data_IF_565003033073
#
_entry.id   IF_565003033073
#
_cell.length_a   1.000
_cell.length_b   1.000
_cell.length_c   1.000
_cell.angle_alpha   90.00
_cell.angle_beta   90.00
_cell.angle_gamma   90.00
#
_symmetry.space_group_name_H-M   'P 1'
#
loop_
_entity.id
_entity.type
_entity.pdbx_description
1 polymer ?
#
# COMPACT_ATOMS: atom_id res chain seq x y z
N UNK A 1 19.33 -33.91 -29.98
CA UNK A 1 18.35 -35.54 -28.74
C UNK A 1 18.30 -34.47 -27.44
N UNK A 2 17.62 -32.56 -27.62
CA UNK A 2 17.53 -32.21 -26.76
C UNK A 2 15.99 -30.87 -26.65
N UNK A 3 14.97 -31.49 -27.89
CA UNK A 3 13.79 -30.51 -27.82
C UNK A 3 12.45 -31.70 -27.11
N UNK A 4 12.79 -33.13 -26.04
CA UNK A 4 11.79 -33.13 -25.45
C UNK A 4 11.39 -32.70 -24.10
N UNK A 5 12.76 -32.52 -23.27
CA UNK A 5 12.37 -31.60 -22.03
C UNK A 5 11.81 -30.64 -22.28
N UNK A 6 11.76 -30.09 -23.29
CA UNK A 6 11.19 -28.21 -23.04
C UNK A 6 9.61 -28.45 -23.14
N UNK A 7 9.15 -29.12 -24.19
CA UNK A 7 7.61 -29.44 -24.16
C UNK A 7 6.95 -29.82 -23.19
N UNK A 8 7.09 -31.01 -22.46
CA UNK A 8 6.47 -31.44 -21.11
C UNK A 8 6.38 -30.51 -20.35
N UNK A 9 7.42 -29.58 -19.77
CA UNK A 9 7.86 -28.82 -19.11
C UNK A 9 6.85 -27.66 -19.53
N UNK A 10 6.35 -27.21 -20.60
CA UNK A 10 5.45 -26.40 -20.94
C UNK A 10 3.76 -26.75 -20.33
N UNK A 11 3.74 -28.11 -20.69
CA UNK A 11 2.28 -28.52 -20.76
C UNK A 11 1.86 -28.54 -19.35
N UNK A 12 2.74 -28.81 -18.27
CA UNK A 12 2.27 -28.70 -16.91
C UNK A 12 2.02 -27.45 -16.62
N UNK A 13 2.75 -26.53 -16.60
CA UNK A 13 2.45 -25.02 -16.54
C UNK A 13 1.01 -24.86 -16.71
N UNK A 14 0.67 -24.76 -17.93
CA UNK A 14 -0.83 -24.57 -18.15
C UNK A 14 -1.81 -25.84 -17.84
N UNK A 15 -1.38 -26.52 -17.12
CA UNK A 15 -2.25 -27.19 -16.47
C UNK A 15 -2.56 -26.62 -14.81
N UNK A 16 -1.73 -25.84 -14.05
CA UNK A 16 -2.47 -25.13 -12.94
C UNK A 16 -2.94 -24.03 -13.48
N UNK A 17 -2.91 -23.16 -14.09
CA UNK A 17 -3.87 -22.27 -14.57
C UNK A 17 -4.69 -22.40 -14.96
N UNK A 18 -4.69 -23.71 -15.77
CA UNK A 18 -6.28 -24.25 -16.39
C UNK A 18 -7.04 -24.41 -15.04
N UNK A 19 -6.64 -25.52 -14.14
CA UNK A 19 -6.99 -26.02 -12.88
C UNK A 19 -7.16 -24.78 -11.82
N UNK A 20 -6.73 -23.59 -11.84
CA UNK A 20 -7.33 -22.19 -10.71
C UNK A 20 -8.55 -22.22 -11.73
N UNK A 21 -8.23 -21.75 -12.98
CA UNK A 21 -9.38 -21.22 -14.16
C UNK A 21 -10.80 -22.11 -13.31
N UNK A 22 -10.68 -23.06 -13.21
CA UNK A 22 -11.59 -24.38 -13.14
C UNK A 22 -12.51 -24.71 -11.99
N UNK A 23 -11.75 -23.78 -10.84
CA UNK A 23 -11.58 -24.15 -9.23
C UNK A 23 -11.45 -25.33 -9.02
N UNK A 24 -10.28 -26.32 -9.88
CA UNK A 24 -9.78 -27.49 -9.27
C UNK A 24 -8.55 -27.48 -8.41
N UNK A 25 -8.73 -26.67 -7.47
CA UNK A 25 -7.55 -26.14 -6.59
C UNK A 25 -6.83 -26.90 -6.07
N UNK A 26 -7.30 -28.24 -5.49
CA UNK A 26 -6.59 -29.42 -4.98
C UNK A 26 -5.72 -30.06 -5.95
N UNK A 27 -6.36 -30.30 -7.33
CA UNK A 27 -5.37 -30.66 -8.56
C UNK A 27 -4.02 -29.86 -8.27
N UNK A 28 -4.33 -28.36 -8.47
CA UNK A 28 -3.12 -27.37 -8.74
C UNK A 28 -2.17 -27.22 -7.76
N UNK A 29 -3.06 -27.65 -6.76
CA UNK A 29 -2.20 -27.33 -5.54
C UNK A 29 -1.20 -28.91 -5.37
N UNK A 30 -1.94 -30.02 -5.71
CA UNK A 30 -1.02 -31.26 -6.09
C UNK A 30 0.57 -30.91 -7.19
N UNK A 31 0.12 -30.41 -8.11
CA UNK A 31 1.37 -30.02 -9.57
C UNK A 31 2.09 -28.88 -8.47
N UNK A 32 1.57 -27.99 -8.00
CA UNK A 32 2.58 -27.02 -7.50
C UNK A 32 3.37 -27.74 -6.44
N UNK A 33 3.01 -28.54 -5.18
CA UNK A 33 3.66 -29.18 -4.54
C UNK A 33 4.91 -30.05 -5.60
N UNK A 34 4.31 -30.93 -6.70
CA UNK A 34 5.70 -31.57 -7.43
C UNK A 34 6.19 -30.93 -7.55
N UNK A 35 6.11 -29.88 -8.33
CA UNK A 35 6.67 -28.52 -8.93
C UNK A 35 8.02 -28.09 -8.00
N UNK A 36 7.59 -27.78 -6.83
CA UNK A 36 8.85 -27.54 -5.70
C UNK A 36 9.28 -28.55 -5.19
N UNK A 37 8.99 -29.78 -5.38
CA UNK A 37 9.78 -30.92 -4.99
C UNK A 37 11.19 -31.41 -5.62
N UNK A 38 10.80 -30.77 -7.12
CA UNK A 38 12.05 -31.34 -8.14
C UNK A 38 13.45 -30.30 -7.67
N UNK A 39 14.25 -31.26 -7.94
CA UNK A 39 15.67 -30.83 -7.91
C UNK A 39 16.01 -29.28 -8.32
N UNK A 40 15.52 -29.01 -9.44
CA UNK A 40 15.81 -27.82 -10.17
C UNK A 40 14.40 -27.63 -10.50
N UNK A 41 14.52 -25.95 -10.37
CA UNK A 41 13.32 -25.28 -10.87
C UNK A 41 13.48 -23.92 -11.59
N UNK A 42 13.28 -24.00 -12.72
CA UNK A 42 13.11 -22.88 -13.71
C UNK A 42 12.70 -21.41 -13.30
N UNK A 43 12.86 -20.80 -13.18
CA UNK A 43 12.30 -18.74 -13.42
C UNK A 43 10.76 -18.98 -13.69
N UNK A 44 9.93 -19.64 -14.65
CA UNK A 44 8.83 -19.63 -15.05
C UNK A 44 7.95 -21.07 -14.37
N UNK A 45 8.37 -21.94 -13.90
CA UNK A 45 7.84 -22.93 -12.65
C UNK A 45 7.37 -22.03 -11.50
N UNK A 46 8.81 -21.62 -11.16
CA UNK A 46 8.78 -20.62 -9.72
C UNK A 46 7.13 -19.41 -9.65
N UNK A 47 7.59 -18.93 -10.65
CA UNK A 47 6.93 -17.73 -11.26
C UNK A 47 4.98 -18.47 -11.07
N UNK A 48 4.97 -19.57 -12.01
CA UNK A 48 3.38 -19.60 -12.09
C UNK A 48 3.00 -20.12 -11.00
N UNK A 49 3.66 -21.50 -10.25
CA UNK A 49 3.60 -22.09 -8.83
C UNK A 49 2.83 -21.03 -7.58
N UNK A 50 4.45 -19.66 -7.18
CA UNK A 50 3.63 -18.94 -6.61
C UNK A 50 2.42 -18.11 -7.11
N UNK A 51 2.11 -17.89 -8.49
CA UNK A 51 1.07 -16.77 -8.29
C UNK A 51 -0.07 -18.03 -8.51
N UNK A 52 -0.16 -19.28 -9.14
CA UNK A 52 -1.27 -19.73 -8.32
C UNK A 52 -1.70 -19.82 -7.42
N UNK A 53 -0.63 -20.02 -6.38
CA UNK A 53 -1.06 -20.29 -4.83
C UNK A 53 -1.30 -18.45 -4.02
N UNK A 54 -1.11 -17.40 -4.81
CA UNK A 54 -1.67 -16.15 -4.27
C UNK A 54 -3.10 -16.14 -4.44
N UNK A 55 -3.91 -17.10 -5.43
CA UNK A 55 -5.19 -17.35 -5.23
C UNK A 55 -6.14 -18.43 -4.44
N UNK A 56 -4.95 -19.18 -3.88
CA UNK A 56 -5.36 -19.94 -2.53
C UNK A 56 -5.75 -19.46 -0.92
N UNK A 57 -7.13 -19.70 -0.60
CA UNK A 57 -7.08 -19.19 0.86
C UNK A 57 -6.50 -19.91 1.61
N UNK A 58 -5.70 -20.59 1.81
CA UNK A 58 -4.42 -21.81 2.42
C UNK A 58 -3.14 -21.04 2.02
N UNK A 59 -2.81 -19.89 1.39
CA UNK A 59 -1.66 -19.52 0.90
C UNK A 59 -0.92 -19.62 2.18
N UNK A 60 -0.49 -19.22 3.78
CA UNK A 60 0.20 -19.27 4.70
C UNK A 60 1.17 -20.53 4.85
N UNK A 61 0.18 -21.72 4.58
CA UNK A 61 0.31 -23.18 4.68
C UNK A 61 1.59 -23.76 3.76
N UNK A 62 2.00 -23.09 2.69
CA UNK A 62 2.95 -22.79 1.78
C UNK A 62 4.61 -22.32 2.06
N UNK A 63 4.29 -21.57 3.07
CA UNK A 63 5.09 -20.80 3.01
C UNK A 63 7.08 -21.28 3.39
N UNK A 64 6.55 -22.41 4.23
CA UNK A 64 8.47 -23.48 4.55
C UNK A 64 8.42 -23.66 2.93
N UNK A 65 7.53 -24.58 2.06
CA UNK A 65 7.88 -25.25 0.72
C UNK A 65 8.45 -24.13 -0.22
N UNK A 66 7.71 -22.76 -0.34
CA UNK A 66 8.09 -21.84 -1.00
C UNK A 66 9.53 -21.27 -0.66
N UNK A 67 9.50 -21.09 0.72
CA UNK A 67 10.85 -20.71 1.43
C UNK A 67 12.49 -22.16 0.90
N UNK A 68 11.95 -23.02 0.79
CA UNK A 68 12.93 -23.85 0.78
C UNK A 68 13.11 -24.52 -0.72
N UNK A 69 11.89 -24.40 -1.15
CA UNK A 69 12.19 -23.87 -3.68
C UNK A 69 13.04 -22.90 -3.84
N UNK A 70 12.63 -21.49 -3.20
CA UNK A 70 13.29 -20.51 -3.34
C UNK A 70 14.85 -20.63 -3.18
N UNK A 71 15.46 -21.28 -2.09
CA UNK A 71 16.45 -21.14 -1.47
C UNK A 71 17.38 -22.31 -2.55
N UNK A 72 16.53 -22.78 -3.18
CA UNK A 72 17.31 -24.26 -3.75
C UNK A 72 17.81 -23.00 -5.53
N UNK A 73 17.04 -22.71 -5.49
CA UNK A 73 17.14 -21.35 -6.81
C UNK A 73 18.30 -21.03 -7.20
N UNK A 74 18.76 -21.20 -8.54
CA UNK A 74 20.50 -20.45 -8.54
C UNK A 74 20.66 -19.44 -8.79
N UNK A 75 21.38 -18.39 -8.40
CA UNK A 75 21.79 -17.10 -7.66
C UNK A 75 20.88 -16.08 -9.13
N UNK A 76 21.36 -16.30 -10.39
CA UNK A 76 20.27 -15.91 -11.36
C UNK A 76 18.95 -15.89 -11.59
N UNK A 77 18.71 -16.98 -11.52
CA UNK A 77 17.17 -16.97 -11.23
C UNK A 77 16.61 -16.46 -10.07
N UNK A 78 17.02 -16.64 -8.25
CA UNK A 78 16.72 -15.64 -7.61
C UNK A 78 16.22 -14.45 -7.87
N UNK A 79 17.60 -14.02 -8.73
CA UNK A 79 17.34 -12.39 -8.68
C UNK A 79 16.19 -12.35 -10.02
N UNK A 80 15.40 -13.24 -10.50
CA UNK A 80 14.34 -13.02 -11.74
C UNK A 80 13.35 -12.94 -11.00
N UNK A 81 13.02 -14.42 -9.96
CA UNK A 81 11.76 -14.30 -9.33
C UNK A 81 11.51 -13.38 -7.60
N UNK A 82 12.54 -12.32 -7.77
CA UNK A 82 12.50 -11.51 -6.43
C UNK A 82 10.69 -10.91 -6.57
N UNK A 83 10.58 -10.76 -7.58
CA UNK A 83 9.19 -10.15 -7.76
C UNK A 83 8.22 -11.04 -7.47
N UNK A 84 8.11 -12.41 -7.57
CA UNK A 84 7.14 -13.27 -7.23
C UNK A 84 7.47 -13.57 -5.77
N UNK A 85 8.41 -13.44 -5.28
CA UNK A 85 8.61 -13.35 -3.95
C UNK A 85 8.12 -11.93 -2.73
N UNK A 86 8.73 -10.80 -3.69
CA UNK A 86 7.95 -9.86 -2.98
C UNK A 86 6.48 -9.79 -3.08
N UNK A 87 5.39 -10.42 -3.62
CA UNK A 87 4.11 -10.62 -3.65
C UNK A 87 3.99 -11.49 -3.17
N UNK A 88 4.73 -12.63 -3.16
CA UNK A 88 4.39 -13.74 -2.03
C UNK A 88 4.10 -13.25 -0.62
N UNK A 89 5.08 -13.06 -0.05
CA UNK A 89 5.89 -12.25 1.38
C UNK A 89 4.77 -11.36 1.78
N UNK A 90 4.05 -10.18 0.93
CA UNK A 90 3.61 -9.28 1.07
C UNK A 90 2.06 -10.04 1.18
N UNK A 91 2.01 -10.97 0.32
CA UNK A 91 0.00 -11.58 0.66
C UNK A 91 0.01 -12.43 1.80
N UNK A 92 1.46 -12.55 2.71
CA UNK A 92 1.33 -13.54 3.48
C UNK A 92 1.87 -12.80 5.62
N UNK A 93 1.51 -11.30 4.64
CA UNK A 93 1.70 -10.33 5.75
C UNK A 93 3.15 -10.59 6.60
N UNK A 94 3.62 -10.38 5.58
CA UNK A 94 5.51 -10.33 6.22
C UNK A 94 6.34 -9.42 5.79
N UNK A 95 5.60 -7.57 5.33
CA UNK A 95 5.79 -6.91 5.06
C UNK A 95 7.50 -6.42 5.18
N UNK A 96 8.59 -6.95 5.75
CA UNK A 96 9.28 -7.03 6.53
C UNK A 96 10.08 -7.60 5.42
N UNK A 97 9.61 -8.89 5.35
CA UNK A 97 10.35 -9.71 4.64
C UNK A 97 9.85 -9.41 3.21
N UNK A 98 8.93 -9.06 2.90
CA UNK A 98 8.85 -8.65 1.02
C UNK A 98 9.81 -7.44 0.82
N UNK A 99 9.99 -6.55 1.78
CA UNK A 99 10.73 -5.20 1.56
C UNK A 99 12.54 -5.91 1.38
N UNK A 100 12.87 -7.04 1.40
CA UNK A 100 13.99 -7.47 1.15
C UNK A 100 13.99 -8.25 -0.17
N UNK A 101 13.36 -8.28 -1.05
CA UNK A 101 12.97 -8.45 -2.04
C UNK A 101 12.50 -7.61 -3.22
N UNK A 102 12.42 -6.17 -3.26
CA UNK A 102 12.03 -5.22 -3.60
C UNK A 102 12.77 -5.24 -5.09
N UNK A 103 12.59 -5.40 -6.70
CA UNK A 103 12.97 -5.23 -7.43
C UNK A 103 13.73 -3.53 -7.32
N UNK A 104 15.09 -4.13 -8.44
CA UNK A 104 15.52 -2.30 -8.43
C UNK A 104 14.71 -1.33 -9.14
N UNK A 105 14.18 -2.19 -10.40
CA UNK A 105 13.04 -1.82 -11.00
C UNK A 105 12.09 -2.16 -11.24
N UNK A 106 10.43 -1.77 -11.33
CA UNK A 106 9.50 -2.61 -10.89
C UNK A 106 9.34 -2.94 -12.21
N UNK A 107 8.83 -4.05 -13.11
CA UNK A 107 8.77 -4.18 -14.70
C UNK A 107 7.05 -4.39 -14.85
N UNK A 108 6.19 -4.64 -13.29
CA UNK A 108 4.84 -4.86 -13.54
C UNK A 108 4.16 -3.89 -12.69
N UNK A 109 3.69 -3.33 -13.24
CA UNK A 109 2.40 -1.88 -11.91
C UNK A 109 2.02 -2.94 -10.88
N UNK A 110 2.02 -4.26 -10.75
CA UNK A 110 1.89 -5.01 -9.46
C UNK A 110 2.98 -5.51 -8.16
N UNK A 111 3.97 -5.19 -9.08
CA UNK A 111 5.08 -4.69 -8.16
C UNK A 111 5.23 -3.85 -7.76
N UNK A 112 4.90 -2.57 -8.61
CA UNK A 112 5.26 -1.14 -7.78
C UNK A 112 3.98 -0.65 -6.62
N UNK A 113 3.07 -1.61 -7.12
CA UNK A 113 1.78 -1.50 -6.01
C UNK A 113 2.15 -1.82 -4.93
N UNK A 114 2.43 -3.43 -4.77
CA UNK A 114 2.92 -4.27 -3.44
C UNK A 114 4.41 -2.99 -3.30
N UNK A 115 5.07 -2.73 -3.58
CA UNK A 115 6.04 -1.91 -3.18
C UNK A 115 5.91 -1.00 -2.30
N UNK A 116 4.74 0.00 -2.97
CA UNK A 116 4.23 0.73 -2.11
C UNK A 116 3.40 0.38 -1.20
N UNK A 117 2.68 -0.61 -1.18
CA UNK A 117 2.30 -0.89 0.18
C UNK A 117 2.74 -1.43 0.91
N UNK A 118 3.97 -2.20 1.02
CA UNK A 118 5.00 -2.85 1.79
C UNK A 118 5.86 -0.90 2.57
N UNK A 119 6.25 -0.20 1.75
CA UNK A 119 6.72 1.27 2.06
C UNK A 119 5.86 1.86 3.09
N UNK A 120 4.72 2.26 2.99
CA UNK A 120 3.38 2.80 3.64
C UNK A 120 3.02 1.83 5.12
N UNK A 121 3.17 0.55 5.02
CA UNK A 121 2.64 -0.32 5.87
C UNK A 121 4.33 -0.12 7.10
N UNK A 122 5.44 -0.44 6.47
CA UNK A 122 6.69 -0.40 6.95
C UNK A 122 6.48 1.36 7.72
N UNK A 123 6.30 2.61 7.35
CA UNK A 123 6.30 3.67 7.58
C UNK A 123 8.01 4.21 6.32
N UNK A 124 8.23 3.44 5.77
CA UNK A 124 9.30 4.04 5.08
C UNK A 124 9.15 4.82 4.03
N UNK A 125 8.89 6.33 4.03
CA UNK A 125 8.35 7.07 3.22
C UNK A 125 9.57 7.65 2.38
N UNK A 126 10.79 7.76 2.89
CA UNK A 126 11.88 7.88 1.39
C UNK A 126 11.92 7.20 0.67
N UNK A 127 11.64 5.79 0.35
CA UNK A 127 11.48 4.21 -0.40
C UNK A 127 10.14 5.11 -1.00
N UNK A 128 9.00 5.39 -0.13
CA UNK A 128 8.06 5.44 -0.96
C UNK A 128 7.81 6.56 -1.94
N UNK A 129 8.63 7.56 -1.69
CA UNK A 129 8.80 8.45 -2.56
C UNK A 129 9.20 8.14 -3.96
N UNK A 130 10.34 7.10 -3.94
CA UNK A 130 11.00 7.02 -5.22
C UNK A 130 9.78 5.81 -5.53
N UNK A 131 9.40 5.18 -5.30
CA UNK A 131 8.23 3.99 -5.38
C UNK A 131 6.49 4.70 -6.06
N UNK A 132 6.82 6.09 -5.89
CA UNK A 132 5.63 6.82 -6.50
C UNK A 132 5.94 7.15 -7.75
N UNK A 133 7.01 7.25 -8.23
CA UNK A 133 7.42 7.34 -9.44
C UNK A 133 7.55 6.52 -10.12
N UNK A 134 7.47 4.86 -10.32
CA UNK A 134 7.08 3.82 -10.31
C UNK A 134 5.52 3.65 -11.03
N UNK A 135 5.02 4.33 -9.62
CA UNK A 135 3.32 4.38 -10.18
C UNK A 135 2.70 5.44 -10.76
N UNK A 136 3.37 6.28 -10.89
CA UNK A 136 2.94 7.65 -11.56
C UNK A 136 3.69 7.11 -13.01
N UNK A 137 4.35 6.49 -13.37
CA UNK A 137 4.87 5.91 -15.15
C UNK A 137 3.58 4.98 -15.31
N UNK A 138 3.69 4.01 -14.86
CA UNK A 138 2.42 2.73 -14.94
C UNK A 138 1.23 3.35 -14.90
N UNK A 139 1.00 4.53 -14.24
CA UNK A 139 -0.63 5.23 -14.51
C UNK A 139 -0.25 5.82 -15.66
N UNK A 140 0.50 6.45 -15.93
CA UNK A 140 0.52 7.12 -17.79
C UNK A 140 0.28 6.50 -19.05
N UNK A 141 0.43 4.94 -18.51
CA UNK A 141 0.68 4.15 -19.27
C UNK A 141 -0.72 3.02 -19.65
N UNK A 142 -1.48 3.46 -17.96
CA UNK A 142 -2.36 2.18 -17.81
C UNK A 142 -3.56 2.37 -19.16
N UNK A 143 -3.66 1.15 -19.65
CA UNK A 143 -4.59 1.09 -20.98
C UNK A 143 -5.77 0.51 -20.07
N UNK A 144 -6.17 -0.17 -19.21
CA UNK A 144 -7.22 -0.65 -17.75
C UNK A 144 -7.33 0.35 -17.05
N UNK A 145 -8.76 -0.05 -16.69
CA UNK A 145 -9.42 0.48 -15.65
C UNK A 145 -8.54 -0.20 -14.17
N UNK A 146 -8.32 -1.20 -14.02
CA UNK A 146 -8.09 -2.07 -12.90
C UNK A 146 -6.07 -1.38 -12.45
N UNK A 147 -5.64 -1.70 -13.52
CA UNK A 147 -4.31 -1.06 -13.38
C UNK A 147 -4.08 0.41 -12.97
N UNK A 148 -5.18 1.11 -13.98
CA UNK A 148 -5.39 2.81 -13.36
C UNK A 148 -6.18 2.95 -12.25
N UNK A 149 -7.47 2.10 -11.47
CA UNK A 149 -7.17 2.17 -9.91
C UNK A 149 -6.68 1.91 -9.15
N UNK A 150 -5.63 0.86 -9.52
CA UNK A 150 -4.49 0.23 -8.52
C UNK A 150 -3.38 1.22 -7.93
N UNK A 151 -2.65 2.13 -9.18
CA UNK A 151 -1.91 3.19 -9.63
C UNK A 151 -2.78 4.01 -8.69
N UNK A 152 -3.69 4.95 -8.97
CA UNK A 152 -4.80 5.65 -8.29
C UNK A 152 -4.61 5.55 -6.63
N UNK A 153 -4.58 4.24 -6.24
CA UNK A 153 -4.90 4.25 -4.83
C UNK A 153 -3.79 4.37 -3.88
N UNK A 154 -2.45 3.51 -4.99
CA UNK A 154 -1.34 3.70 -4.30
C UNK A 154 -0.79 5.33 -4.02
N UNK A 155 -0.89 5.57 -5.16
CA UNK A 155 -0.14 7.17 -5.11
C UNK A 155 -1.28 8.08 -3.82
N UNK A 156 -2.39 7.94 -3.68
CA UNK A 156 -3.28 8.62 -2.81
C UNK A 156 -3.40 8.30 -1.57
N UNK A 157 -2.98 6.47 -1.59
CA UNK A 157 -1.89 6.33 -0.19
C UNK A 157 -1.37 6.86 0.28
N UNK A 158 0.06 7.18 -0.53
CA UNK A 158 1.33 7.73 -0.53
C UNK A 158 0.88 9.52 0.11
N UNK A 159 0.24 10.20 -1.21
CA UNK A 159 -0.23 11.58 -0.36
C UNK A 159 -0.66 11.59 0.89
N UNK A 160 -1.70 10.72 1.32
CA UNK A 160 -2.42 11.00 2.64
C UNK A 160 -1.20 10.37 3.54
N UNK A 161 -0.80 9.97 3.29
CA UNK A 161 0.65 9.16 4.35
C UNK A 161 1.62 10.83 4.44
N UNK A 162 1.86 11.58 3.38
CA UNK A 162 2.57 12.22 3.51
C UNK A 162 2.29 13.91 4.02
N UNK A 163 1.19 14.01 4.39
CA UNK A 163 0.38 14.87 5.36
C UNK A 163 -0.22 15.75 3.71
N UNK A 164 -0.52 15.09 2.63
CA UNK A 164 -1.17 15.91 1.31
C UNK A 164 -2.65 15.47 1.14
N UNK A 165 -3.34 15.65 1.85
CA UNK A 165 -4.72 15.03 1.72
C UNK A 165 -5.46 15.87 0.56
N UNK A 166 -5.19 16.86 0.14
CA UNK A 166 -5.60 17.19 -1.22
C UNK A 166 -5.30 16.40 -2.68
N UNK A 167 -4.29 16.48 -2.90
CA UNK A 167 -3.52 15.49 -4.16
C UNK A 167 -4.66 14.13 -3.61
N UNK A 168 -4.42 13.63 -2.50
CA UNK A 168 -5.04 12.26 -2.33
C UNK A 168 -6.71 12.18 -2.79
N UNK A 169 -7.49 13.04 -2.48
CA UNK A 169 -9.06 13.33 -2.99
C UNK A 169 -8.76 13.63 -4.07
N UNK A 170 -7.75 14.63 -4.85
CA UNK A 170 -7.74 14.40 -6.55
C UNK A 170 -7.99 13.33 -7.12
N UNK A 171 -6.53 12.73 -6.47
CA UNK A 171 -6.80 11.35 -7.41
C UNK A 171 -7.82 10.57 -7.58
N UNK A 172 -8.62 10.13 -6.10
CA UNK A 172 -9.23 9.39 -5.77
C UNK A 172 -10.74 9.84 -6.30
N UNK A 173 -11.00 10.94 -6.65
CA UNK A 173 -11.79 11.62 -7.63
C UNK A 173 -11.63 11.08 -8.57
N UNK A 174 -10.37 11.02 -9.77
CA UNK A 174 -10.38 10.66 -10.88
C UNK A 174 -10.41 9.13 -11.15
N UNK A 175 -10.10 8.54 -10.08
CA UNK A 175 -10.23 6.85 -10.00
C UNK A 175 -11.23 6.14 -10.91
N UNK A 176 -11.32 5.59 -11.49
CA UNK A 176 -12.24 4.63 -12.42
C UNK A 176 -13.12 4.33 -11.27
N UNK A 177 -14.53 3.39 -11.66
CA UNK A 177 -15.78 2.79 -10.34
C UNK A 177 -15.05 1.00 -10.52
N UNK A 178 -14.37 0.83 -10.06
CA UNK A 178 -13.35 -0.57 -9.73
C UNK A 178 -13.68 -1.31 -8.57
N UNK A 179 -14.37 -2.31 -8.54
CA UNK A 179 -15.45 -3.22 -7.27
C UNK A 179 -14.10 -3.38 -6.29
N UNK A 180 -12.82 -3.92 -6.88
CA UNK A 180 -11.65 -4.69 -5.68
C UNK A 180 -11.26 -3.36 -5.02
N UNK A 181 -11.11 -1.75 -5.47
CA UNK A 181 -11.16 -0.85 -5.03
C UNK A 181 -11.91 0.37 -3.97
N UNK A 182 -12.76 -0.02 -4.58
CA UNK A 182 -14.25 0.93 -3.88
C UNK A 182 -13.71 1.20 -2.43
N UNK A 183 -13.86 0.12 -1.63
CA UNK A 183 -13.80 0.39 0.01
C UNK A 183 -12.48 0.94 -0.31
N UNK A 184 -11.49 0.60 -0.67
CA UNK A 184 -10.23 1.30 -0.02
C UNK A 184 -10.58 2.81 -0.17
N UNK A 185 -10.85 3.27 -1.14
CA UNK A 185 -11.17 4.00 -2.04
C UNK A 185 -11.69 5.95 -1.02
N UNK A 186 -13.12 4.92 -0.57
CA UNK A 186 -14.20 5.32 0.04
C UNK A 186 -13.10 5.74 1.57
N UNK A 187 -12.71 4.88 2.36
CA UNK A 187 -12.04 4.66 3.69
C UNK A 187 -11.06 5.75 3.62
N UNK A 188 -10.04 6.08 2.01
CA UNK A 188 -9.07 6.85 2.24
C UNK A 188 -9.54 7.98 2.29
N UNK A 189 -11.11 8.16 1.21
CA UNK A 189 -11.60 9.74 0.96
C UNK A 189 -11.98 10.36 2.52
N UNK A 190 -12.95 9.24 3.56
CA UNK A 190 -13.02 9.97 4.80
C UNK A 190 -12.03 10.03 5.21
N UNK A 191 -10.61 9.35 5.38
CA UNK A 191 -9.60 9.58 6.33
C UNK A 191 -8.95 10.49 5.62
N UNK A 192 -8.80 11.16 4.69
CA UNK A 192 -8.01 12.29 4.19
C UNK A 192 -8.94 13.86 4.53
N UNK A 193 -10.56 13.64 4.40
CA UNK A 193 -11.10 14.83 5.23
C UNK A 193 -11.27 15.41 6.69
N UNK A 194 -11.12 14.07 7.38
CA UNK A 194 -10.78 13.83 8.99
C UNK A 194 -9.33 14.54 9.08
N UNK A 195 -8.09 14.41 7.72
CA UNK A 195 -6.85 15.27 8.34
C UNK A 195 -6.98 16.55 7.44
N UNK A 196 -7.65 16.80 6.93
CA UNK A 196 -7.99 17.81 6.84
C UNK A 196 -8.96 18.87 7.94
N UNK A 197 -9.68 18.48 8.33
CA UNK A 197 -10.36 19.23 9.57
C UNK A 197 -9.23 18.99 10.80
N UNK A 198 -8.52 17.81 10.83
CA UNK A 198 -7.20 18.13 11.62
C UNK A 198 -6.55 19.17 11.44
N UNK A 199 -5.96 19.34 10.71
CA UNK A 199 -5.27 20.62 9.83
C UNK A 199 -5.73 21.87 10.29
N UNK A 200 -7.02 21.87 9.96
CA UNK A 200 -7.82 23.45 10.60
C UNK A 200 -8.47 23.62 11.44
N UNK A 201 -8.54 22.68 12.81
CA UNK A 201 -8.25 22.83 14.16
C UNK A 201 -6.93 23.25 14.75
N UNK A 202 -5.87 22.61 14.28
CA UNK A 202 -4.40 22.95 14.63
C UNK A 202 -4.48 24.72 14.14
N UNK A 203 -4.77 25.27 12.54
CA UNK A 203 -4.44 26.50 12.40
C UNK A 203 -5.48 27.52 13.26
N UNK A 204 -6.84 26.95 13.70
CA UNK A 204 -7.99 27.86 14.61
C UNK A 204 -6.97 27.44 15.92
N UNK A 205 -6.64 26.54 16.47
CA UNK A 205 -5.62 27.31 18.08
C UNK A 205 -4.57 28.01 17.85
N UNK A 206 -3.58 27.61 16.60
CA UNK A 206 -2.59 28.71 16.48
C UNK A 206 -3.15 30.20 16.50
N UNK A 207 -4.13 30.10 15.39
CA UNK A 207 -4.60 31.83 15.66
C UNK A 207 -5.45 32.52 16.62
N UNK A 208 -6.12 31.66 17.47
CA UNK A 208 -6.37 32.02 18.77
C UNK A 208 -5.13 32.23 19.59
N UNK A 209 -4.11 31.57 19.50
CA UNK A 209 -2.55 32.07 20.73
C UNK A 209 -2.18 32.88 20.21
N UNK A 210 -1.97 33.27 18.62
CA UNK A 210 -1.41 34.27 17.76
C UNK A 210 -2.04 35.35 18.15
N UNK A 211 -3.11 35.79 18.23
CA UNK A 211 -4.02 36.43 18.67
C UNK A 211 -3.89 37.75 20.16
N UNK A 212 -2.85 38.89 19.70
CA UNK A 212 -2.19 39.68 21.18
C UNK A 212 -3.68 40.16 21.12
N UNK A 213 -4.08 39.36 22.48
CA UNK A 213 -5.36 39.88 22.93
C UNK A 213 -5.05 41.14 24.19
N UNK A 214 -3.86 41.60 23.69
CA UNK A 214 -3.34 42.71 24.25
C UNK A 214 -3.27 43.96 24.13
N UNK A 215 -4.09 44.37 22.62
CA UNK A 215 -4.57 45.61 22.35
C UNK A 215 -5.65 46.21 22.48
N UNK A 216 -5.75 47.13 23.71
CA UNK A 216 -7.33 47.50 24.21
C UNK A 216 -7.88 48.13 23.76
N UNK A 217 -7.39 49.12 22.58
CA UNK A 217 -7.68 50.15 21.45
C UNK A 217 -8.86 49.85 20.45
N UNK A 218 -8.86 48.34 20.34
CA UNK A 218 -9.73 47.84 19.01
C UNK A 218 -11.21 47.14 19.49
N UNK A 219 -11.35 46.95 20.40
CA UNK A 219 -12.36 46.67 20.89
C UNK A 219 -13.13 47.14 22.25
N UNK A 220 -14.65 47.50 22.30
CA UNK A 220 -15.50 47.75 23.14
C UNK A 220 -15.37 46.72 23.93
N UNK A 221 -14.46 46.41 25.16
CA UNK A 221 -14.56 44.77 25.87
C UNK A 221 -15.75 45.21 27.05
N UNK A 222 -16.96 44.70 26.84
CA UNK A 222 -17.63 44.46 27.87
C UNK A 222 -17.00 43.70 29.35
N UNK A 223 -16.14 44.23 30.09
CA UNK A 223 -15.50 43.77 31.20
C UNK A 223 -16.58 42.35 31.90
N UNK A 224 -16.21 41.41 31.77
CA UNK A 224 -16.71 39.85 32.22
C UNK A 224 -17.40 39.29 31.23
N UNK A 225 -17.17 39.13 29.79
CA UNK A 225 -17.88 38.32 28.91
C UNK A 225 -16.58 37.85 27.60
N UNK A 226 -15.59 38.20 27.72
CA UNK A 226 -14.71 38.31 26.39
C UNK A 226 -13.61 36.88 26.97
N UNK A 227 -13.30 36.70 28.10
CA UNK A 227 -12.68 35.52 28.48
C UNK A 227 -13.24 34.55 28.21
N UNK A 228 -14.59 33.74 27.93
CA UNK A 228 -15.29 32.64 27.83
C UNK A 228 -15.72 31.96 26.63
N UNK A 229 -15.68 32.77 25.54
CA UNK A 229 -15.83 32.43 23.89
C UNK A 229 -14.42 31.94 23.82
N UNK A 230 -13.32 32.39 23.72
CA UNK A 230 -12.31 32.25 23.52
C UNK A 230 -11.73 30.78 23.89
N UNK A 231 -11.88 30.75 25.22
CA UNK A 231 -11.40 29.18 26.05
C UNK A 231 -12.39 28.31 25.77
N UNK A 232 -13.90 28.76 25.51
CA UNK A 232 -14.91 27.71 24.93
C UNK A 232 -14.49 26.99 23.42
N UNK A 233 -14.15 27.70 22.31
CA UNK A 233 -13.54 27.97 21.50
C UNK A 233 -12.05 26.66 21.26
N UNK A 234 -11.16 27.04 21.96
CA UNK A 234 -9.88 26.50 22.35
C UNK A 234 -10.34 25.20 22.78
N UNK A 235 -11.27 24.88 24.37
CA UNK A 235 -11.52 23.94 24.61
C UNK A 235 -12.67 22.68 23.21
N UNK A 236 -13.19 23.16 22.54
CA UNK A 236 -14.07 22.55 21.09
C UNK A 236 -12.83 22.53 20.18
N UNK A 237 -12.10 23.20 20.09
CA UNK A 237 -11.00 22.34 19.16
C UNK A 237 -10.09 21.56 19.22
N UNK A 238 -9.45 21.51 20.52
CA UNK A 238 -8.93 20.63 21.25
C UNK A 238 -9.85 19.44 21.64
N UNK A 239 -10.81 19.19 21.45
CA UNK A 239 -12.33 18.26 21.62
C UNK A 239 -12.17 17.72 20.15
N UNK A 240 -12.25 18.26 19.15
CA UNK A 240 -12.27 17.80 18.13
C UNK A 240 -10.76 17.37 17.39
N UNK A 241 -9.75 17.96 17.86
CA UNK A 241 -8.03 17.26 17.37
C UNK A 241 -8.51 16.10 18.12
N UNK A 242 -8.72 15.79 19.90
CA UNK A 242 -8.23 14.61 20.17
C UNK A 242 -9.36 13.77 19.45
N UNK A 243 -10.70 13.79 19.58
CA UNK A 243 -11.39 12.74 18.78
C UNK A 243 -11.09 11.93 17.32
N UNK A 244 -10.85 13.62 16.46
CA UNK A 244 -9.45 12.97 15.05
C UNK A 244 -9.07 11.65 15.46
N UNK A 245 -8.03 12.72 16.06
CA UNK A 245 -6.43 11.58 16.76
C UNK A 245 -6.96 9.93 16.94
N UNK A 246 -8.16 9.76 18.00
CA UNK A 246 -8.05 8.36 18.49
C UNK A 246 -8.73 8.03 17.06
N UNK A 247 -9.14 8.92 15.87
CA UNK A 247 -9.70 7.58 14.68
C UNK A 247 -9.18 7.62 13.65
N UNK A 248 -7.77 8.29 13.85
CA UNK A 248 -6.75 7.88 12.67
C UNK A 248 -5.28 7.81 13.99
N UNK A 249 -5.35 7.10 14.75
CA UNK A 249 -4.01 7.39 15.62
C UNK A 249 -2.25 6.55 14.49
N UNK A 250 -2.75 6.04 12.82
CA UNK A 250 -1.23 5.84 12.59
C UNK A 250 -0.82 6.99 11.59
N UNK A 251 -2.04 7.79 11.41
CA UNK A 251 -1.90 8.76 9.82
C UNK A 251 -0.98 10.09 11.36
N UNK A 252 -1.68 10.24 12.18
CA UNK A 252 -0.81 11.39 13.24
C UNK A 252 0.45 10.84 13.05
N UNK A 253 0.07 9.59 13.76
CA UNK A 253 1.84 9.18 14.23
C UNK A 253 2.96 9.70 13.12
N UNK A 254 2.79 9.20 11.53
CA UNK A 254 3.44 9.18 10.26
C UNK A 254 3.77 11.06 10.17
N UNK A 255 2.45 11.47 10.35
CA UNK A 255 2.93 12.78 10.05
C UNK A 255 3.73 13.47 10.83
N UNK A 256 3.71 13.48 12.03
CA UNK A 256 4.52 13.58 13.42
C UNK A 256 5.79 13.47 13.37
N UNK A 257 6.47 12.48 12.73
CA UNK A 257 8.02 11.66 12.60
C UNK A 257 8.02 12.64 11.41
N UNK A 258 7.24 12.44 9.98
CA UNK A 258 7.74 13.45 8.76
C UNK A 258 7.98 14.97 9.37
N UNK A 259 7.20 15.66 9.98
CA UNK A 259 7.68 16.52 10.38
C UNK A 259 9.18 17.13 10.84
N UNK A 260 9.28 15.82 11.89
CA UNK A 260 10.40 16.59 12.94
C UNK A 260 12.01 15.71 12.09
N UNK A 261 11.42 15.34 10.57
CA UNK A 261 12.32 14.98 9.98
C UNK A 261 13.22 15.87 8.92
N UNK A 262 12.34 17.12 9.09
CA UNK A 262 12.53 18.60 7.97
C UNK A 262 13.02 19.67 8.78
#
# INVERSE_FOLDING_TARGET
MKNRIHFCDQEHLSEIDGYMELGMEEEALSLIRATFDKHEISEEEFHTCVFALLQSERLETWKNLVKTAYRRLSKPVNDQVRSAMLNYCFSIREAVRAFEFFPRRPTKFFDAWTMMQVCLELGRLDEAQKVARYCSGFLATADDDFTRASMIDALAAYYLRTGDPESALKLWGEAPTESAFQRQRLCGIAKAHLLQALEAAKAGLAALTGQNWSDPSSEIRMQGNAATPISDAERELEDLQDGIKRLMPEMVAANQADARAR
#
